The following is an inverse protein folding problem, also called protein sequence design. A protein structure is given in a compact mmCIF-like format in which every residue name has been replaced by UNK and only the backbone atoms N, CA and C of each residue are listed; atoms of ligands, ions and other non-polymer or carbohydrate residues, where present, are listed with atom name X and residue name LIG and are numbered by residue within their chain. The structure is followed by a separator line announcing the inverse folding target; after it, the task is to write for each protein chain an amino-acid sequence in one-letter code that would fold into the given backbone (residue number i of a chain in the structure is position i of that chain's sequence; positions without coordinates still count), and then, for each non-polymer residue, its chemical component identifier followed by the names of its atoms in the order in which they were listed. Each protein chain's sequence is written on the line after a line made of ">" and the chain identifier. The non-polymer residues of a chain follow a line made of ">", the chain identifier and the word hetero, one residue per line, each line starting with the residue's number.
data_IF_144511525116
#
_entry.id   IF_144511525116
#
_cell.length_a   1.000
_cell.length_b   1.000
_cell.length_c   1.000
_cell.angle_alpha   90.00
_cell.angle_beta   90.00
_cell.angle_gamma   90.00
#
_symmetry.space_group_name_H-M   'P 1'
#
loop_
_entity.id
_entity.type
_entity.pdbx_description
1 polymer ?
#
# COMPACT_ATOMS: atom_id res chain seq x y z
N UNK A 1 -35.23 34.01 29.66
CA UNK A 1 -33.85 33.27 30.24
C UNK A 1 -34.52 32.19 29.97
N UNK A 2 -33.74 31.95 29.09
CA UNK A 2 -33.85 30.12 28.74
C UNK A 2 -32.64 28.90 29.91
N UNK A 3 -33.82 28.24 30.21
CA UNK A 3 -33.35 27.82 31.17
C UNK A 3 -31.52 27.01 31.28
N UNK A 4 -31.20 27.08 32.03
CA UNK A 4 -29.57 26.61 32.87
C UNK A 4 -29.40 25.33 32.12
N UNK A 5 -30.69 24.39 32.56
CA UNK A 5 -31.07 22.85 32.69
C UNK A 5 -31.18 22.47 31.22
N UNK A 6 -31.66 23.09 30.07
CA UNK A 6 -31.92 22.75 28.82
C UNK A 6 -30.83 22.39 28.34
N UNK A 7 -29.77 23.79 28.26
CA UNK A 7 -28.53 23.96 27.56
C UNK A 7 -27.38 22.84 28.09
N UNK A 8 -27.76 22.45 29.83
CA UNK A 8 -26.72 20.99 30.07
C UNK A 8 -27.33 19.95 29.37
N UNK A 9 -28.53 19.71 29.38
CA UNK A 9 -28.87 18.46 28.93
C UNK A 9 -28.80 18.25 27.21
N UNK A 10 -28.78 19.07 26.47
CA UNK A 10 -28.01 19.34 24.75
C UNK A 10 -26.56 19.52 24.75
N UNK A 11 -26.01 19.90 25.75
CA UNK A 11 -24.48 19.89 25.63
C UNK A 11 -24.04 18.18 26.02
N UNK A 12 -24.76 17.72 26.84
CA UNK A 12 -24.63 16.10 27.61
C UNK A 12 -24.74 15.09 26.87
N UNK A 13 -25.68 15.74 25.52
CA UNK A 13 -26.19 14.72 24.45
C UNK A 13 -25.05 15.19 23.52
N UNK A 14 -24.20 16.04 23.28
CA UNK A 14 -22.74 16.20 22.29
C UNK A 14 -21.80 15.69 22.57
N UNK A 15 -21.59 15.78 24.17
CA UNK A 15 -20.50 14.89 24.92
C UNK A 15 -20.17 13.86 24.58
N UNK A 16 -21.27 13.18 24.29
CA UNK A 16 -21.45 11.05 24.16
C UNK A 16 -21.04 10.78 22.76
N UNK A 17 -21.31 11.54 21.88
CA UNK A 17 -20.64 11.17 20.52
C UNK A 17 -19.40 11.28 19.88
N UNK A 18 -18.22 11.97 20.79
CA UNK A 18 -16.91 12.40 21.10
C UNK A 18 -15.67 11.37 21.35
N UNK A 19 -16.14 10.24 22.22
CA UNK A 19 -15.40 9.12 22.90
C UNK A 19 -15.82 7.67 22.09
N UNK A 20 -16.16 7.62 21.01
CA UNK A 20 -16.50 5.99 20.58
C UNK A 20 -16.21 6.16 19.05
N UNK A 21 -15.39 6.64 18.32
CA UNK A 21 -14.66 6.86 16.82
C UNK A 21 -13.70 5.99 16.69
N UNK A 22 -12.90 5.17 17.14
CA UNK A 22 -12.07 4.76 17.30
C UNK A 22 -11.77 3.02 17.07
N UNK A 23 -12.85 2.48 16.45
CA UNK A 23 -12.94 1.13 16.20
C UNK A 23 -14.23 0.53 14.96
N UNK A 24 -14.46 1.98 14.30
CA UNK A 24 -14.96 1.55 12.58
C UNK A 24 -14.13 0.54 12.26
N UNK A 25 -14.09 -0.56 12.16
CA UNK A 25 -13.35 -1.48 11.47
C UNK A 25 -13.56 -1.54 9.72
N UNK A 26 -12.82 -2.01 8.81
CA UNK A 26 -12.73 -2.46 7.80
C UNK A 26 -13.74 -2.47 7.31
N UNK A 27 -14.68 -3.45 8.37
CA UNK A 27 -16.26 -4.31 7.88
C UNK A 27 -17.30 -3.08 7.74
N UNK A 28 -17.18 -2.37 8.62
CA UNK A 28 -17.90 -1.31 8.46
C UNK A 28 -18.43 0.10 7.04
N UNK A 29 -16.75 0.48 7.14
CA UNK A 29 -16.37 0.85 5.62
C UNK A 29 -17.23 0.19 4.09
N UNK A 30 -16.74 -0.93 4.22
CA UNK A 30 -17.19 -2.11 3.19
C UNK A 30 -18.99 -1.74 3.11
N UNK A 31 -19.42 -1.77 3.99
CA UNK A 31 -21.01 -1.57 4.17
C UNK A 31 -21.32 -0.09 3.52
N UNK A 32 -20.56 0.30 3.73
CA UNK A 32 -20.88 2.28 2.76
C UNK A 32 -20.80 2.25 1.22
N UNK A 33 -19.98 1.38 0.58
CA UNK A 33 -19.08 1.20 -0.63
C UNK A 33 -20.29 0.56 -2.19
N UNK A 34 -21.57 0.15 -1.22
CA UNK A 34 -22.40 0.06 -2.60
C UNK A 34 -21.98 -1.28 -2.94
N UNK A 35 -21.67 -2.42 -2.73
CA UNK A 35 -20.39 -3.36 -3.33
C UNK A 35 -21.18 -4.72 -2.51
N UNK A 36 -21.69 -4.52 -1.63
CA UNK A 36 -22.89 -5.88 -0.82
C UNK A 36 -21.23 -6.14 0.10
N UNK A 37 -20.76 -5.77 0.70
CA UNK A 37 -19.90 -5.95 1.25
C UNK A 37 -18.73 -6.57 0.69
N UNK A 38 -18.38 -6.91 -0.36
CA UNK A 38 -17.18 -7.36 -1.10
C UNK A 38 -16.14 -5.82 -1.21
N UNK A 39 -14.91 -6.59 -1.25
CA UNK A 39 -13.70 -5.48 -0.97
C UNK A 39 -13.67 -5.38 -2.24
N UNK A 40 -13.24 -4.27 -3.15
CA UNK A 40 -13.22 -3.29 -3.97
C UNK A 40 -11.90 -3.84 -4.34
N UNK A 41 -11.11 -4.30 -5.61
CA UNK A 41 -9.71 -4.17 -6.23
C UNK A 41 -9.90 -4.28 -7.70
N UNK A 42 -8.87 -3.18 -8.28
CA UNK A 42 -9.17 -2.81 -9.58
C UNK A 42 -7.62 -3.28 -10.13
N UNK A 43 -7.92 -4.09 -11.25
CA UNK A 43 -6.64 -4.03 -11.78
C UNK A 43 -6.63 -3.15 -13.25
N UNK A 44 -5.74 -2.29 -13.55
CA UNK A 44 -5.76 -1.78 -15.32
C UNK A 44 -4.55 -1.81 -15.54
N UNK A 45 -4.66 -2.26 -16.69
CA UNK A 45 -3.98 -2.37 -17.76
C UNK A 45 -3.60 -2.20 -18.93
N UNK A 46 -2.25 -1.77 -19.50
CA UNK A 46 -1.51 -1.29 -20.58
C UNK A 46 -0.48 -1.83 -21.66
N UNK A 47 -1.18 -2.59 -22.26
CA UNK A 47 -0.25 -3.42 -23.32
C UNK A 47 1.22 -3.11 -24.06
N UNK A 48 0.95 -1.55 -24.25
CA UNK A 48 2.03 -0.90 -25.01
C UNK A 48 2.42 0.33 -23.53
N UNK A 49 2.64 -0.05 -22.64
CA UNK A 49 3.24 0.90 -21.30
C UNK A 49 4.19 1.06 -21.12
N UNK A 50 4.65 0.16 -21.72
CA UNK A 50 5.99 -0.19 -22.14
C UNK A 50 7.15 0.52 -23.76
N UNK A 51 7.27 1.40 -24.18
CA UNK A 51 7.83 2.00 -25.28
C UNK A 51 9.00 1.26 -25.94
N UNK A 52 9.34 1.86 -26.86
CA UNK A 52 10.94 0.92 -27.12
C UNK A 52 11.77 0.65 -26.41
N UNK A 53 12.04 -0.96 -26.22
CA UNK A 53 12.63 -1.13 -24.90
C UNK A 53 12.12 -1.28 -23.58
N UNK A 54 12.57 -1.69 -22.76
CA UNK A 54 11.83 -1.96 -20.87
C UNK A 54 11.75 -0.46 -20.50
N UNK A 55 11.76 0.60 -21.17
CA UNK A 55 11.29 1.97 -20.37
C UNK A 55 9.63 2.45 -20.68
N UNK A 56 9.54 2.40 -19.62
CA UNK A 56 7.54 3.30 -18.96
C UNK A 56 7.75 4.36 -19.77
N UNK A 57 6.38 4.74 -20.64
CA UNK A 57 6.06 5.76 -21.44
C UNK A 57 4.88 6.46 -19.87
N UNK A 58 5.77 7.70 -19.92
CA UNK A 58 5.21 8.78 -18.76
C UNK A 58 3.98 9.03 -18.96
N UNK A 59 3.12 9.43 -20.45
CA UNK A 59 2.38 9.71 -20.18
C UNK A 59 1.23 8.64 -20.31
N UNK A 60 1.35 7.27 -20.80
CA UNK A 60 0.31 5.92 -20.29
C UNK A 60 0.83 5.60 -19.05
N UNK A 61 1.31 5.89 -18.28
CA UNK A 61 1.97 5.41 -16.62
C UNK A 61 0.90 5.95 -16.02
N UNK A 62 0.44 7.40 -16.15
CA UNK A 62 -0.02 8.48 -16.24
C UNK A 62 -1.54 8.38 -16.48
N UNK A 63 -1.97 8.16 -17.54
CA UNK A 63 -3.36 7.61 -18.21
C UNK A 63 -3.59 6.47 -17.42
N UNK A 64 -2.62 5.49 -17.22
CA UNK A 64 -3.18 4.11 -16.63
C UNK A 64 -3.92 4.44 -15.14
N UNK A 65 -2.97 5.10 -14.49
CA UNK A 65 -2.95 5.57 -13.22
C UNK A 65 -4.19 6.40 -12.63
N UNK A 66 -4.76 6.87 -13.59
CA UNK A 66 -5.59 7.89 -13.42
C UNK A 66 -7.16 6.80 -14.01
N UNK A 67 -6.91 5.74 -15.26
CA UNK A 67 -7.74 5.19 -15.27
C UNK A 67 -7.90 4.50 -14.08
N UNK A 68 -7.23 3.69 -13.04
CA UNK A 68 -7.39 2.86 -12.08
C UNK A 68 -7.99 3.51 -10.62
N UNK A 69 -7.45 4.53 -10.58
CA UNK A 69 -7.67 5.67 -9.30
C UNK A 69 -9.57 6.20 -9.76
N UNK A 70 -9.65 6.38 -11.00
CA UNK A 70 -11.06 6.75 -11.05
C UNK A 70 -12.43 5.72 -11.76
N UNK A 71 -11.68 4.24 -12.07
CA UNK A 71 -12.32 3.17 -11.90
C UNK A 71 -12.70 2.54 -10.49
N UNK A 72 -11.76 2.60 -9.74
CA UNK A 72 -11.81 2.31 -8.19
C UNK A 72 -12.93 3.74 -7.64
N UNK A 73 -12.95 4.70 -7.62
CA UNK A 73 -13.84 5.71 -7.38
C UNK A 73 -15.27 5.80 -7.79
N UNK A 74 -15.27 4.89 -9.28
CA UNK A 74 -16.33 5.67 -9.53
C UNK A 74 -16.65 6.84 -10.22
N UNK A 75 -15.50 7.91 -10.44
CA UNK A 75 -15.25 9.06 -10.94
C UNK A 75 -15.08 9.33 -12.05
N UNK A 76 -15.83 10.06 -12.83
CA UNK A 76 -15.03 10.69 -14.30
C UNK A 76 -14.08 11.25 -14.27
N UNK A 77 -13.98 12.24 -13.05
CA UNK A 77 -12.42 13.50 -13.33
C UNK A 77 -11.66 12.96 -12.52
N UNK A 78 -10.26 12.80 -12.93
CA UNK A 78 -9.21 12.12 -11.83
C UNK A 78 -9.08 12.94 -10.75
N UNK A 79 -9.43 14.01 -10.50
CA UNK A 79 -8.93 14.68 -9.31
C UNK A 79 -9.81 14.76 -8.60
N UNK A 80 -11.18 14.36 -8.73
CA UNK A 80 -12.27 14.29 -7.87
C UNK A 80 -12.18 13.04 -7.32
N UNK A 81 -11.81 11.66 -8.16
CA UNK A 81 -11.20 10.51 -7.52
C UNK A 81 -9.77 10.37 -6.52
N UNK A 82 -9.02 11.42 -6.92
CA UNK A 82 -7.61 11.05 -5.97
C UNK A 82 -8.91 12.17 -4.29
N UNK A 83 -8.95 12.94 -4.57
CA UNK A 83 -9.43 13.66 -3.37
C UNK A 83 -10.47 13.04 -2.42
N UNK A 84 -10.56 11.29 -3.05
CA UNK A 84 -11.10 10.13 -2.54
C UNK A 84 -10.47 9.56 -1.58
N UNK A 85 -9.16 9.31 -1.85
CA UNK A 85 -7.75 8.58 -1.21
C UNK A 85 -7.89 9.01 -0.12
N UNK A 86 -8.23 8.24 1.41
CA UNK A 86 -7.75 8.41 2.87
C UNK A 86 -9.51 9.89 3.24
N UNK A 87 -10.28 9.83 2.83
CA UNK A 87 -11.24 10.50 2.99
C UNK A 87 -11.50 11.86 2.28
N UNK A 88 -12.78 12.67 2.37
CA UNK A 88 -12.76 14.02 1.51
C UNK A 88 -11.95 15.24 2.25
N UNK A 89 -11.09 14.83 3.35
CA UNK A 89 -10.53 16.39 4.28
C UNK A 89 -9.26 15.54 4.93
N UNK A 90 -8.85 14.43 4.28
CA UNK A 90 -7.89 13.86 5.34
C UNK A 90 -5.97 15.13 4.34
N UNK A 91 -6.18 15.22 3.31
CA UNK A 91 -5.04 16.04 2.63
C UNK A 91 -4.55 17.64 3.27
N UNK A 92 -5.77 18.32 3.29
CA UNK A 92 -6.14 19.46 3.91
C UNK A 92 -4.53 19.44 4.77
N UNK A 93 -3.72 20.54 4.86
CA UNK A 93 -2.28 20.30 6.18
C UNK A 93 -1.98 19.30 6.41
N UNK A 94 -2.04 17.88 5.91
CA UNK A 94 -1.22 16.81 6.81
C UNK A 94 -0.41 15.70 5.50
N UNK A 95 0.61 15.76 6.24
CA UNK A 95 1.45 15.01 5.26
C UNK A 95 1.56 13.80 5.26
N UNK A 96 1.15 12.93 3.66
CA UNK A 96 0.97 12.39 3.07
C UNK A 96 2.48 11.42 2.97
N UNK A 97 2.26 9.79 3.29
CA UNK A 97 3.63 9.34 3.09
C UNK A 97 3.20 8.49 1.70
N UNK A 98 3.92 8.40 0.85
CA UNK A 98 4.09 7.76 -0.26
C UNK A 98 5.26 6.44 0.25
N UNK A 99 4.61 5.29 0.35
CA UNK A 99 5.91 4.17 1.30
C UNK A 99 6.18 3.16 -0.22
N UNK A 100 7.58 3.85 -0.81
CA UNK A 100 7.94 2.66 -1.96
C UNK A 100 8.29 1.78 -1.46
N UNK A 101 8.70 0.79 -2.51
CA UNK A 101 9.50 -0.51 -2.43
C UNK A 101 11.03 -0.63 -3.41
N UNK A 102 12.09 -0.10 -2.61
CA UNK A 102 13.20 0.35 -3.22
C UNK A 102 14.21 -1.05 -3.31
N UNK A 103 13.89 -1.88 -2.80
CA UNK A 103 14.96 -3.14 -2.30
C UNK A 103 14.75 -3.72 -3.67
N UNK A 104 15.98 -3.99 -4.12
CA UNK A 104 16.68 -4.57 -5.12
C UNK A 104 16.58 -3.76 -6.76
N UNK A 105 16.96 -2.70 -6.56
CA UNK A 105 16.81 -1.87 -7.73
C UNK A 105 16.50 -1.56 -9.07
N UNK A 106 17.21 -1.40 -9.89
CA UNK A 106 15.95 -1.01 -10.94
C UNK A 106 15.56 -2.38 -11.83
N UNK A 107 14.66 -2.41 -12.13
CA UNK A 107 13.43 -3.48 -12.73
C UNK A 107 12.55 -4.26 -11.41
N UNK A 108 12.75 -4.63 -10.30
CA UNK A 108 12.15 -4.88 -9.28
C UNK A 108 11.70 -4.13 -8.18
N UNK A 109 12.12 -2.81 -7.94
CA UNK A 109 11.83 -1.79 -7.10
C UNK A 109 10.72 -1.08 -7.50
N UNK A 110 9.62 -0.20 -7.18
CA UNK A 110 8.89 0.77 -7.66
C UNK A 110 9.30 1.55 -8.42
N UNK A 111 8.73 1.93 -9.63
CA UNK A 111 9.00 2.71 -10.61
C UNK A 111 8.92 4.24 -10.42
N UNK A 112 10.40 4.99 -11.01
CA UNK A 112 9.84 6.51 -10.54
C UNK A 112 9.09 7.44 -11.04
N UNK A 113 8.76 6.84 -12.28
CA UNK A 113 7.74 7.23 -13.50
C UNK A 113 6.27 6.73 -12.85
N UNK A 114 5.99 6.06 -12.12
CA UNK A 114 4.92 5.97 -11.32
C UNK A 114 4.82 6.73 -10.06
N UNK A 115 6.13 6.73 -9.22
CA UNK A 115 6.12 7.65 -7.92
C UNK A 115 5.45 9.46 -8.50
N UNK A 116 6.28 9.67 -9.51
CA UNK A 116 5.68 10.93 -10.12
C UNK A 116 4.65 10.98 -10.01
N UNK A 117 4.13 10.58 -11.09
CA UNK A 117 2.73 10.73 -11.70
C UNK A 117 1.88 10.46 -10.37
N UNK A 118 2.21 10.00 -9.39
CA UNK A 118 1.54 9.90 -8.27
C UNK A 118 1.59 11.37 -7.26
N UNK A 119 3.08 12.14 -7.00
CA UNK A 119 3.15 13.00 -6.14
C UNK A 119 1.99 13.98 -7.00
N UNK A 120 2.59 14.22 -8.29
CA UNK A 120 2.06 14.95 -9.28
C UNK A 120 0.34 14.92 -9.24
N UNK A 121 -0.38 13.79 -9.25
CA UNK A 121 -1.41 14.12 -8.99
C UNK A 121 -2.36 14.55 -7.87
N UNK A 122 -1.45 14.12 -6.53
CA UNK A 122 -1.63 14.72 -5.25
C UNK A 122 -1.41 16.15 -4.84
N UNK A 123 -0.41 16.78 -5.71
CA UNK A 123 -0.54 18.03 -5.67
C UNK A 123 -1.40 18.58 -6.17
N UNK A 124 -2.20 18.21 -7.72
CA UNK A 124 -3.61 19.10 -8.35
C UNK A 124 -4.53 18.55 -7.25
N UNK A 125 -4.81 17.19 -6.42
CA UNK A 125 -5.52 16.79 -5.65
C UNK A 125 -5.55 17.75 -4.12
N UNK A 126 -4.28 18.71 -4.04
CA UNK A 126 -4.47 20.13 -3.42
C UNK A 126 -3.72 19.76 -2.01
N UNK A 127 -2.76 18.31 -2.11
CA UNK A 127 -1.66 18.34 -1.51
C UNK A 127 0.12 19.48 -1.39
N UNK A 128 -0.04 20.27 -0.74
CA UNK A 128 1.51 21.33 -0.82
C UNK A 128 2.95 20.26 -1.22
N UNK A 129 3.34 20.12 -1.94
CA UNK A 129 4.38 19.39 -1.99
C UNK A 129 5.40 19.45 -0.89
N UNK A 130 5.71 20.20 -0.02
CA UNK A 130 6.47 19.84 1.21
C UNK A 130 5.67 19.01 2.21
N UNK A 131 4.50 18.59 1.79
CA UNK A 131 3.27 17.71 2.54
C UNK A 131 3.51 16.23 1.83
N UNK A 132 4.40 16.12 0.69
CA UNK A 132 4.56 14.99 0.57
C UNK A 132 5.58 13.70 0.58
N UNK A 133 5.79 12.84 1.52
CA UNK A 133 6.93 12.44 1.86
C UNK A 133 7.21 11.19 1.15
N UNK A 134 7.91 10.66 0.02
CA UNK A 134 8.16 9.87 -0.71
C UNK A 134 9.56 8.80 0.40
N UNK A 135 9.06 7.75 0.77
CA UNK A 135 10.27 6.63 1.44
C UNK A 135 9.72 5.38 1.44
N UNK A 136 11.45 4.95 1.98
CA UNK A 136 11.29 3.32 2.21
C UNK A 136 12.52 2.87 3.40
N UNK A 137 12.65 1.92 3.36
CA UNK A 137 13.89 1.78 4.79
C UNK A 137 14.77 2.42 4.65
N UNK A 138 15.82 2.49 3.27
CA UNK A 138 17.07 2.88 3.04
C UNK A 138 17.63 4.27 2.03
N UNK A 139 18.15 5.30 2.02
CA UNK A 139 17.76 6.28 1.03
C UNK A 139 18.75 5.40 -0.15
N UNK A 140 19.68 5.11 -0.26
CA UNK A 140 20.69 4.19 -1.08
C UNK A 140 19.47 3.39 -1.77
N UNK A 141 18.86 2.73 -1.64
CA UNK A 141 17.60 1.62 -2.04
C UNK A 141 16.42 2.86 -3.11
N UNK A 142 16.74 3.92 -2.44
CA UNK A 142 15.58 4.74 -3.39
C UNK A 142 16.21 5.56 -4.17
N UNK A 143 17.96 5.90 -4.13
CA UNK A 143 18.50 6.58 -5.30
C UNK A 143 18.98 5.20 -6.18
N UNK A 144 19.07 3.98 -5.62
CA UNK A 144 19.24 2.93 -6.88
C UNK A 144 17.72 3.08 -7.33
N UNK A 145 16.50 3.12 -7.16
CA UNK A 145 15.27 3.22 -8.28
C UNK A 145 15.30 4.39 -8.85
N UNK A 146 16.57 5.53 -8.44
CA UNK A 146 16.18 6.47 -9.57
C UNK A 146 15.28 7.63 -9.15
N UNK A 147 15.16 7.29 -7.70
CA UNK A 147 14.44 8.47 -6.97
C UNK A 147 15.62 9.45 -6.42
N UNK A 148 15.06 10.86 -6.64
CA UNK A 148 16.08 11.80 -6.09
C UNK A 148 16.20 12.35 -4.49
N UNK A 149 17.16 12.15 -3.82
CA UNK A 149 17.09 12.13 -2.40
C UNK A 149 16.90 13.51 -1.91
N UNK A 150 16.02 14.06 -1.25
CA UNK A 150 15.41 15.79 -0.83
C UNK A 150 14.63 15.73 0.81
N UNK A 151 15.35 16.12 1.79
CA UNK A 151 14.84 16.77 2.63
C UNK A 151 14.01 17.99 2.92
N UNK A 152 14.12 18.86 1.32
CA UNK A 152 13.92 20.14 1.13
C UNK A 152 12.09 19.89 1.37
N UNK A 153 11.55 20.75 2.11
CA UNK A 153 10.13 21.05 2.75
C UNK A 153 9.59 22.28 1.71
N UNK A 154 10.24 22.92 0.77
CA UNK A 154 9.76 23.55 -0.11
C UNK A 154 9.39 23.00 -1.33
N UNK A 155 9.44 21.23 -1.73
CA UNK A 155 9.38 20.20 -2.78
C UNK A 155 8.67 18.99 -2.01
N UNK A 156 8.48 18.22 -2.86
CA UNK A 156 8.27 16.93 -2.45
C UNK A 156 9.89 16.35 -1.51
N UNK A 157 9.44 16.14 -1.04
CA UNK A 157 10.31 14.81 -0.21
C UNK A 157 10.67 13.52 -0.32
N UNK A 158 12.02 13.09 0.12
CA UNK A 158 12.35 11.84 -0.71
C UNK A 158 13.61 11.33 0.72
N UNK A 159 13.08 10.53 1.81
CA UNK A 159 14.30 10.30 2.08
C UNK A 159 14.37 8.98 2.68
N UNK A 160 15.32 7.78 3.33
CA UNK A 160 15.11 6.71 4.09
C UNK A 160 14.70 6.78 5.67
N UNK A 161 14.20 5.96 6.38
CA UNK A 161 13.77 5.86 7.54
C UNK A 161 15.40 5.50 8.21
N UNK A 162 16.32 5.61 7.47
CA UNK A 162 17.89 5.09 8.22
C UNK A 162 18.04 7.07 8.69
N UNK A 163 17.59 7.85 7.59
CA UNK A 163 18.04 9.51 7.68
C UNK A 163 17.46 9.92 8.72
N UNK A 164 15.69 9.57 8.88
CA UNK A 164 15.27 10.01 10.03
C UNK A 164 15.30 9.71 11.50
N UNK A 165 15.62 7.94 11.25
CA UNK A 165 15.64 6.85 12.79
C UNK A 165 14.26 5.71 12.56
N UNK A 166 14.22 5.14 13.54
CA UNK A 166 13.51 4.20 14.22
C UNK A 166 12.86 5.22 15.88
N UNK A 167 11.87 4.62 16.12
CA UNK A 167 10.98 4.84 17.85
C UNK A 167 12.29 4.21 18.50
N UNK A 168 12.46 4.81 20.04
CA UNK A 168 13.27 4.14 20.92
C UNK A 168 12.55 2.91 21.51
N UNK A 169 11.24 3.11 21.66
CA UNK A 169 10.04 1.73 21.62
C UNK A 169 9.91 0.84 20.85
N UNK A 170 9.60 -0.29 21.51
CA UNK A 170 8.93 -1.32 20.52
C UNK A 170 7.05 -0.99 20.42
N UNK A 171 6.88 -1.15 19.56
CA UNK A 171 5.68 -1.60 18.98
C UNK A 171 5.19 -3.08 18.91
N UNK A 172 4.56 -3.71 19.34
CA UNK A 172 4.35 -5.31 19.46
C UNK A 172 2.97 -5.97 19.41
N UNK A 173 2.91 -6.37 18.28
CA UNK A 173 1.64 -7.29 18.07
C UNK A 173 1.79 -8.80 17.81
N UNK A 174 0.78 -10.05 18.33
CA UNK A 174 1.63 -11.51 17.98
C UNK A 174 3.15 -11.53 18.13
N UNK A 175 3.79 -11.95 16.85
CA UNK A 175 5.36 -12.22 17.05
C UNK A 175 5.67 -10.73 16.49
N UNK A 176 5.18 -9.75 16.17
CA UNK A 176 6.07 -8.69 15.40
C UNK A 176 6.47 -7.70 16.56
N UNK A 177 7.61 -7.66 17.28
CA UNK A 177 8.13 -6.75 17.89
C UNK A 177 8.61 -5.44 17.84
N UNK A 178 8.83 -4.61 16.69
CA UNK A 178 9.90 -3.42 16.06
C UNK A 178 9.43 -2.21 16.11
N UNK A 179 10.67 -2.09 16.09
CA UNK A 179 10.74 -0.30 16.22
C UNK A 179 10.30 0.18 15.25
N UNK A 180 9.45 1.34 15.24
CA UNK A 180 8.59 1.94 13.32
C UNK A 180 9.31 3.09 13.22
N UNK A 181 9.94 3.11 12.17
CA UNK A 181 10.39 4.60 11.45
C UNK A 181 9.69 5.49 12.07
N UNK A 182 10.29 6.97 11.88
CA UNK A 182 9.68 7.65 12.70
C UNK A 182 9.21 8.83 11.30
N UNK A 183 9.37 8.26 10.51
CA UNK A 183 8.67 8.89 8.82
C UNK A 183 7.40 8.47 8.96
N UNK A 184 7.01 7.05 9.71
CA UNK A 184 5.17 6.55 9.54
C UNK A 184 4.65 7.41 10.56
N UNK A 185 5.60 7.28 12.27
CA UNK A 185 4.97 7.62 13.34
C UNK A 185 4.52 9.18 13.75
N UNK A 186 6.03 10.46 13.49
CA UNK A 186 5.87 11.27 13.16
C UNK A 186 5.81 12.26 12.04
N UNK A 187 5.90 11.95 11.23
CA UNK A 187 5.73 12.85 9.69
C UNK A 187 4.70 12.48 9.42
N UNK A 188 4.08 11.35 8.76
CA UNK A 188 2.75 10.69 8.24
C UNK A 188 1.64 10.61 8.45
N UNK A 189 0.48 11.36 8.38
CA UNK A 189 -0.67 11.48 9.02
C UNK A 189 -1.53 10.03 8.44
N UNK A 190 -1.73 9.94 7.04
CA UNK A 190 -1.66 8.88 5.91
C UNK A 190 -0.39 8.52 5.09
N UNK A 191 -0.78 7.40 4.91
CA UNK A 191 0.32 6.57 4.11
C UNK A 191 -0.31 5.91 2.70
N UNK A 192 -0.29 6.36 1.61
CA UNK A 192 -0.66 5.48 0.31
C UNK A 192 0.67 4.71 0.37
N UNK A 193 0.49 3.45 0.02
CA UNK A 193 1.48 2.14 0.32
C UNK A 193 1.36 1.70 -1.48
N UNK A 194 2.70 1.98 -2.05
CA UNK A 194 3.06 1.89 -3.50
C UNK A 194 4.08 0.48 -3.73
N UNK A 195 4.12 -0.47 -3.34
CA UNK A 195 4.59 -2.04 -3.52
C UNK A 195 4.86 -1.99 -5.11
N UNK A 196 6.13 -2.71 -5.44
CA UNK A 196 6.41 -3.52 -6.69
C UNK A 196 6.01 -5.22 -6.23
N UNK A 197 5.25 -5.59 -6.80
CA UNK A 197 5.00 -6.60 -7.79
C UNK A 197 6.34 -7.73 -8.11
N UNK A 198 6.38 -8.63 -7.27
CA UNK A 198 7.74 -9.82 -7.10
C UNK A 198 7.37 -10.71 -6.21
N UNK A 199 8.14 -12.14 -6.93
CA UNK A 199 8.09 -13.97 -6.13
C UNK A 199 9.29 -13.34 -4.66
N UNK A 200 9.01 -14.29 -3.65
CA UNK A 200 9.54 -13.83 -2.81
C UNK A 200 10.03 -15.47 -2.16
N UNK A 201 11.18 -16.00 -2.02
CA UNK A 201 12.00 -17.28 -1.64
C UNK A 201 11.33 -17.77 -0.50
N UNK A 202 11.22 -16.90 0.55
CA UNK A 202 10.10 -17.63 1.70
C UNK A 202 8.35 -17.12 1.67
N UNK A 203 8.14 -16.03 1.47
CA UNK A 203 6.95 -15.82 1.72
C UNK A 203 6.08 -16.22 0.32
N UNK A 204 6.69 -16.94 -0.63
CA UNK A 204 5.91 -16.82 -2.01
C UNK A 204 5.85 -15.37 -2.46
N UNK A 205 5.35 -14.38 -2.36
CA UNK A 205 5.36 -12.92 -2.80
C UNK A 205 5.64 -11.88 -1.47
N UNK A 206 6.19 -10.50 -2.56
CA UNK A 206 5.96 -9.57 -1.67
C UNK A 206 5.03 -8.47 -2.39
N UNK A 207 4.17 -8.09 -2.14
CA UNK A 207 3.38 -6.99 -2.44
C UNK A 207 2.97 -5.70 -1.44
N UNK A 208 1.74 -5.23 -0.95
CA UNK A 208 0.97 -4.64 -0.37
C UNK A 208 1.37 -4.72 1.30
N UNK A 209 0.76 -5.75 1.61
CA UNK A 209 1.39 -5.96 3.30
C UNK A 209 2.62 -6.15 3.26
N UNK A 210 3.36 -6.85 2.56
CA UNK A 210 5.28 -7.30 2.84
C UNK A 210 5.82 -5.86 2.57
N UNK A 211 5.33 -4.97 1.76
CA UNK A 211 5.82 -4.06 1.89
C UNK A 211 5.91 -3.12 3.31
N UNK A 212 5.02 -3.24 4.07
CA UNK A 212 5.61 -3.01 5.48
C UNK A 212 6.88 -3.13 6.06
N UNK A 213 7.42 -4.43 5.66
CA UNK A 213 8.47 -4.75 6.58
C UNK A 213 9.83 -3.42 5.96
N UNK A 214 9.61 -2.24 5.26
CA UNK A 214 10.46 -1.31 5.20
C UNK A 214 10.06 -0.04 6.06
N UNK A 215 9.33 -0.64 7.27
CA UNK A 215 8.90 0.39 8.07
C UNK A 215 9.47 0.38 9.21
N UNK A 216 10.04 -0.97 9.57
CA UNK A 216 10.81 -1.61 10.92
C UNK A 216 12.24 -1.25 10.92
N UNK A 217 12.93 -1.39 11.78
CA UNK A 217 14.50 -1.07 11.93
C UNK A 217 14.88 -2.88 11.90
N UNK A 218 14.33 -3.93 12.45
CA UNK A 218 14.51 -5.24 12.08
C UNK A 218 13.60 -5.81 11.42
N UNK A 219 13.60 -6.33 9.99
CA UNK A 219 12.58 -6.72 9.11
C UNK A 219 12.93 -8.23 9.39
N UNK A 220 14.33 -8.63 9.54
CA UNK A 220 14.67 -9.99 9.36
C UNK A 220 13.87 -11.50 10.19
N UNK A 221 13.67 -10.35 11.42
CA UNK A 221 13.04 -10.87 12.79
C UNK A 221 11.56 -11.37 12.41
N UNK A 222 11.32 -11.15 11.52
CA UNK A 222 9.87 -11.31 11.10
C UNK A 222 9.73 -12.62 9.69
N UNK A 223 10.69 -12.92 9.04
CA UNK A 223 10.97 -14.03 8.17
C UNK A 223 10.61 -15.35 8.83
N UNK A 224 10.59 -15.47 9.98
CA UNK A 224 10.04 -17.10 10.73
C UNK A 224 8.92 -17.47 9.94
N UNK A 225 9.18 -19.03 9.67
CA UNK A 225 7.92 -19.39 9.36
C UNK A 225 6.90 -19.15 7.98
N UNK A 226 7.98 -18.86 6.76
CA UNK A 226 7.80 -18.18 5.65
C UNK A 226 6.91 -16.83 5.27
N UNK A 227 6.73 -15.84 6.88
CA UNK A 227 6.91 -14.92 7.01
C UNK A 227 5.48 -14.81 7.69
N UNK A 228 4.63 -16.27 8.19
CA UNK A 228 3.47 -16.23 8.69
C UNK A 228 3.61 -16.59 10.18
N UNK A 229 3.15 -15.88 11.09
CA UNK A 229 2.25 -14.55 10.97
C UNK A 229 2.72 -13.22 10.65
N UNK A 230 4.15 -13.13 10.46
CA UNK A 230 5.01 -11.95 11.16
C UNK A 230 4.50 -10.88 9.70
N UNK A 231 3.81 -11.25 8.67
CA UNK A 231 3.10 -9.80 7.84
C UNK A 231 2.14 -9.78 8.31
N UNK A 232 1.06 -10.44 8.76
CA UNK A 232 -0.38 -10.19 9.61
C UNK A 232 -0.36 -9.56 10.96
N UNK A 233 0.48 -9.87 11.61
CA UNK A 233 0.93 -9.38 13.18
C UNK A 233 1.43 -7.83 13.02
N UNK A 234 2.57 -7.41 11.61
CA UNK A 234 3.26 -6.19 11.51
C UNK A 234 2.18 -5.17 11.10
N UNK A 235 1.29 -5.70 10.35
CA UNK A 235 -0.04 -5.27 9.60
C UNK A 235 -1.34 -4.02 10.58
N UNK A 236 -1.19 -5.16 11.97
CA UNK A 236 -1.93 -5.11 13.34
C UNK A 236 -1.50 -3.81 13.96
N UNK A 237 -0.19 -3.65 14.21
CA UNK A 237 0.58 -2.72 14.54
C UNK A 237 -0.41 -1.34 14.41
N UNK A 238 -0.76 -0.58 15.68
CA UNK A 238 -1.39 0.42 14.79
C UNK A 238 -1.55 1.63 13.99
N UNK A 239 0.43 2.16 14.93
CA UNK A 239 0.26 3.12 13.28
C UNK A 239 0.75 2.82 11.74
N UNK A 240 0.66 1.10 11.67
CA UNK A 240 0.65 0.63 10.33
C UNK A 240 -1.35 0.66 9.82
N UNK A 241 -2.05 0.06 10.75
CA UNK A 241 -3.16 -0.66 10.67
C UNK A 241 -4.32 0.48 10.41
N UNK A 242 -3.63 1.59 10.69
CA UNK A 242 -4.69 2.71 10.98
C UNK A 242 -4.56 4.17 9.69
N UNK A 243 -2.77 4.07 9.36
CA UNK A 243 -2.47 5.11 8.34
C UNK A 243 -2.35 4.88 6.88
N UNK A 244 -1.91 3.45 7.44
CA UNK A 244 -2.29 2.98 5.36
C UNK A 244 -3.44 2.99 4.80
N UNK A 245 -4.09 3.55 3.70
CA UNK A 245 -5.45 4.46 3.29
C UNK A 245 -5.56 3.67 2.44
N UNK A 246 -4.58 3.34 1.29
CA UNK A 246 -5.11 2.65 -0.08
C UNK A 246 -3.45 2.59 -0.46
N UNK A 247 -4.04 1.07 -1.25
CA UNK A 247 -2.60 0.74 -2.13
C UNK A 247 -2.83 1.55 -3.44
N UNK A 248 -1.64 1.54 -4.36
CA UNK A 248 -1.29 1.61 -5.87
C UNK A 248 -0.22 0.43 -5.50
N UNK A 249 -0.46 -0.75 -6.80
CA UNK A 249 0.36 -1.57 -6.55
C UNK A 249 1.37 -1.30 -8.17
N UNK A 250 2.43 -1.48 -8.01
CA UNK A 250 3.11 -1.24 -9.32
C UNK A 250 3.43 -2.66 -9.78
N UNK A 251 2.58 -2.81 -10.67
CA UNK A 251 2.66 -4.64 -11.38
C UNK A 251 3.36 -4.01 -12.68
N UNK A 252 3.83 -3.25 -13.14
CA UNK A 252 4.18 -2.84 -14.75
C UNK A 252 5.53 -3.58 -15.38
N UNK A 253 6.29 -4.16 -14.33
CA UNK A 253 7.35 -4.89 -14.18
C UNK A 253 6.88 -6.42 -13.13
N UNK A 254 7.30 -7.67 -13.04
CA UNK A 254 7.61 -8.61 -11.65
C UNK A 254 8.53 -9.45 -12.10
N UNK A 255 9.03 -10.39 -11.42
CA UNK A 255 10.15 -11.32 -11.33
C UNK A 255 8.86 -12.67 -11.11
N UNK A 256 8.46 -13.64 -11.57
CA UNK A 256 7.82 -14.64 -11.17
C UNK A 256 8.27 -15.74 -10.37
N UNK A 257 9.34 -16.05 -10.33
CA UNK A 257 10.43 -16.47 -9.75
C UNK A 257 11.70 -16.37 -8.72
N UNK A 258 12.18 -16.83 -7.63
CA UNK A 258 13.67 -16.70 -7.39
C UNK A 258 13.78 -15.41 -7.10
N UNK A 259 12.51 -14.43 -6.56
CA UNK A 259 12.56 -13.22 -5.70
C UNK A 259 12.89 -13.30 -4.21
N UNK A 260 13.03 -11.94 -3.75
CA UNK A 260 13.29 -10.84 -3.91
C UNK A 260 14.64 -10.55 -4.80
N UNK A 261 15.42 -10.73 -5.21
CA UNK A 261 16.80 -10.95 -5.91
C UNK A 261 16.45 -10.51 -7.44
N UNK A 262 16.75 -9.99 -8.60
CA UNK A 262 16.84 -9.45 -9.54
C UNK A 262 16.99 -10.43 -10.80
N UNK A 263 16.44 -11.42 -11.38
CA UNK A 263 16.57 -12.00 -12.41
C UNK A 263 16.24 -12.06 -13.69
N UNK A 264 17.04 -11.27 -14.29
CA UNK A 264 16.57 -10.92 -16.34
C UNK A 264 16.06 -11.96 -16.60
N UNK A 265 15.66 -13.19 -16.57
CA UNK A 265 15.50 -14.53 -17.43
C UNK A 265 13.95 -14.63 -16.62
N UNK A 266 13.99 -14.21 -15.64
CA UNK A 266 12.47 -14.50 -15.12
C UNK A 266 11.50 -13.33 -14.74
N UNK A 267 11.84 -12.24 -15.54
CA UNK A 267 11.33 -10.74 -15.40
C UNK A 267 10.11 -10.97 -16.45
N UNK A 268 9.17 -10.63 -16.35
CA UNK A 268 8.15 -10.16 -16.86
C UNK A 268 6.78 -9.16 -17.07
N UNK A 269 6.18 -8.93 -17.81
CA UNK A 269 5.61 -7.43 -18.03
C UNK A 269 4.09 -7.70 -17.65
N UNK A 270 3.21 -7.36 -16.43
CA UNK A 270 2.15 -7.44 -16.10
C UNK A 270 1.76 -6.37 -16.88
N UNK A 271 2.38 -5.42 -17.21
CA UNK A 271 1.48 -4.21 -17.77
C UNK A 271 0.58 -3.58 -16.49
N UNK A 272 0.74 -3.69 -15.77
CA UNK A 272 -0.78 -3.36 -14.87
C UNK A 272 -0.13 -2.41 -13.42
N UNK A 273 -1.58 -1.82 -12.95
CA UNK A 273 -1.67 -1.25 -11.76
C UNK A 273 -2.56 -2.18 -10.75
N UNK A 274 -2.57 -2.39 -9.95
CA UNK A 274 -3.44 -2.97 -8.92
C UNK A 274 -4.06 -2.13 -7.66
N UNK A 275 -5.06 -1.62 -7.80
CA UNK A 275 -5.45 -0.67 -6.58
C UNK A 275 -6.41 -1.00 -5.51
N UNK A 276 -6.23 -0.76 -4.47
CA UNK A 276 -7.24 -1.01 -3.45
C UNK A 276 -7.11 -0.33 -2.19
N UNK A 277 -8.36 -0.18 -1.40
CA UNK A 277 -8.00 0.40 0.36
C UNK A 277 -8.00 -0.87 0.90
N UNK A 278 -8.50 -2.30 0.78
CA UNK A 278 -7.92 -3.36 1.29
C UNK A 278 -6.74 -3.85 1.06
N UNK A 279 -6.07 -4.11 1.77
CA UNK A 279 -4.79 -4.37 2.19
C UNK A 279 -4.43 -5.89 1.50
N UNK A 280 -5.32 -6.83 1.92
CA UNK A 280 -5.50 -8.13 1.80
C UNK A 280 -5.96 -8.19 0.85
N UNK A 281 -6.76 -7.85 0.31
CA UNK A 281 -7.78 -8.61 -1.25
C UNK A 281 -6.85 -7.79 -2.33
N UNK A 282 -5.92 -6.87 -2.31
CA UNK A 282 -4.64 -6.06 -3.50
C UNK A 282 -4.04 -7.37 -3.23
N UNK A 283 -3.49 -8.19 -1.59
CA UNK A 283 -2.35 -9.49 -2.10
C UNK A 283 -2.47 -10.50 -2.46
N UNK A 284 -4.05 -10.90 -2.23
CA UNK A 284 -5.07 -12.15 -3.12
C UNK A 284 -4.96 -11.73 -4.34
N UNK A 285 -5.11 -10.97 -4.74
CA UNK A 285 -5.34 -10.90 -6.02
C UNK A 285 -4.13 -10.75 -6.90
N UNK A 286 -3.12 -9.88 -6.57
CA UNK A 286 -1.71 -9.72 -7.12
C UNK A 286 -0.93 -11.66 -6.93
N UNK A 287 -1.13 -12.27 -5.62
CA UNK A 287 -1.15 -13.22 -5.42
C UNK A 287 -1.50 -14.90 -6.84
N UNK A 288 -2.65 -14.71 -7.51
CA UNK A 288 -3.09 -15.00 -8.47
C UNK A 288 -2.45 -14.85 -9.95
N UNK A 289 -2.20 -13.51 -9.66
CA UNK A 289 -1.28 -13.23 -10.92
C UNK A 289 -0.24 -13.77 -10.87
N UNK A 290 0.89 -14.21 -9.97
CA UNK A 290 1.86 -14.50 -9.97
C UNK A 290 1.86 -15.91 -10.10
N UNK A 291 0.95 -16.70 -9.47
CA UNK A 291 0.42 -18.29 -9.63
C UNK A 291 0.19 -18.66 -11.33
N UNK A 292 -0.93 -17.33 -11.89
CA UNK A 292 -1.08 -17.71 -12.91
C UNK A 292 0.26 -17.57 -14.26
N UNK A 293 0.83 -16.63 -13.55
CA UNK A 293 2.55 -16.85 -14.74
C UNK A 293 3.25 -18.09 -14.56
N UNK A 294 3.40 -18.57 -13.10
CA UNK A 294 3.94 -19.68 -12.92
C UNK A 294 3.48 -20.42 -13.07
N UNK A 295 2.71 -20.94 -13.83
CA UNK A 295 1.89 -22.27 -14.25
C UNK A 295 1.40 -21.93 -15.66
N UNK A 296 1.66 -20.83 -16.48
CA UNK A 296 2.08 -20.46 -17.60
C UNK A 296 3.17 -20.73 -17.71
N UNK A 297 4.59 -21.15 -16.97
CA UNK A 297 5.84 -21.14 -17.21
C UNK A 297 6.24 -22.82 -16.92
N UNK A 298 4.89 -23.70 -16.36
CA UNK A 298 5.23 -24.49 -16.04
C UNK A 298 5.58 -25.22 -14.85
N UNK A 299 5.84 -23.94 -13.67
CA UNK A 299 6.54 -24.07 -12.35
C UNK A 299 5.61 -24.37 -11.85
N UNK A 300 5.54 -25.17 -10.55
CA UNK A 300 4.31 -25.43 -9.54
C UNK A 300 4.01 -24.23 -9.01
N UNK A 301 2.81 -24.39 -8.31
CA UNK A 301 2.38 -23.15 -7.11
C UNK A 301 3.32 -22.95 -6.12
N UNK A 302 3.21 -21.42 -5.61
CA UNK A 302 3.49 -21.19 -4.68
C UNK A 302 3.94 -22.08 -3.33
N UNK A 303 2.36 -23.09 -3.37
CA UNK A 303 2.75 -23.71 -2.25
C UNK A 303 3.53 -25.17 -2.57
N UNK A 304 3.13 -25.51 -3.47
CA UNK A 304 3.90 -26.91 -4.05
C UNK A 304 5.21 -26.42 -4.08
N UNK A 305 5.62 -25.42 -4.15
CA UNK A 305 7.03 -25.21 -4.32
C UNK A 305 7.65 -24.72 -2.93
N UNK A 306 7.06 -25.37 -1.67
CA UNK A 306 7.41 -24.92 -0.25
C UNK A 306 7.05 -23.57 0.30
N UNK A 307 6.49 -22.81 -0.39
CA UNK A 307 7.03 -21.37 0.04
C UNK A 307 5.46 -20.54 0.04
N UNK A 308 4.18 -21.06 0.64
CA UNK A 308 3.25 -20.20 0.63
C UNK A 308 3.16 -18.77 1.16
N UNK A 309 1.88 -18.35 -0.20
CA UNK A 309 1.81 -16.72 0.67
C UNK A 309 0.85 -16.81 1.95
N UNK A 310 0.70 -17.77 2.83
CA UNK A 310 -0.43 -17.87 3.94
C UNK A 310 -0.09 -16.55 4.79
N UNK A 311 0.43 -15.87 4.59
CA UNK A 311 0.08 -14.89 5.62
C UNK A 311 -1.13 -13.93 5.56
N UNK A 312 -1.56 -13.80 3.91
CA UNK A 312 -2.64 -13.89 3.54
C UNK A 312 -4.02 -14.11 4.09
N UNK A 313 -4.26 -15.50 4.11
CA UNK A 313 -5.17 -15.64 5.07
C UNK A 313 -5.11 -15.64 6.16
N UNK A 314 -4.06 -15.47 7.06
CA UNK A 314 -3.72 -15.02 8.29
C UNK A 314 -4.33 -13.83 8.75
N UNK A 315 -4.06 -12.91 7.87
CA UNK A 315 -4.73 -11.13 8.11
C UNK A 315 -5.73 -11.21 7.75
N UNK A 316 -6.54 -12.18 7.26
CA UNK A 316 -8.43 -12.11 7.04
C UNK A 316 -9.02 -12.89 8.09
N UNK A 317 -8.01 -13.48 9.44
CA UNK A 317 -8.64 -14.33 10.49
C UNK A 317 -9.55 -13.82 11.19
N UNK A 318 -10.04 -14.18 12.31
CA UNK A 318 -10.60 -13.53 13.26
C UNK A 318 -9.60 -12.60 13.93
N UNK A 319 -8.67 -12.97 14.37
CA UNK A 319 -7.59 -12.15 15.36
C UNK A 319 -6.95 -11.45 14.39
N UNK A 320 -6.55 -10.71 13.26
CA UNK A 320 -6.50 -9.95 12.52
C UNK A 320 -7.31 -8.68 12.20
N UNK A 321 -8.22 -9.48 10.70
CA UNK A 321 -9.32 -8.73 10.85
C UNK A 321 -8.89 -7.44 10.09
N UNK A 322 -8.06 -7.57 8.97
CA UNK A 322 -7.01 -6.67 8.14
C UNK A 322 -7.72 -6.58 6.86
N UNK A 323 -8.43 -7.36 6.19
CA UNK A 323 -8.95 -7.02 5.11
C UNK A 323 -9.94 -8.80 4.77
N UNK A 324 -10.13 -9.09 3.43
CA UNK A 324 -10.87 -10.18 2.40
C UNK A 324 -9.67 -10.90 1.99
N UNK A 325 -9.76 -12.50 2.27
CA UNK A 325 -8.89 -13.23 1.58
C UNK A 325 -9.81 -14.08 0.47
N UNK A 326 -10.96 -14.18 0.42
CA UNK A 326 -11.62 -15.07 -0.03
C UNK A 326 -11.88 -14.32 -1.81
N UNK A 327 -11.55 -15.12 -2.46
CA UNK A 327 -12.10 -14.39 -3.83
C UNK A 327 -13.26 -13.93 -3.90
N UNK A 328 -14.15 -14.91 -3.93
CA UNK A 328 -15.81 -14.50 -4.10
C UNK A 328 -16.28 -13.25 -3.49
N UNK A 329 -15.78 -12.98 -2.29
CA UNK A 329 -15.89 -12.08 -1.40
C UNK A 329 -14.96 -10.22 -1.93
N UNK A 330 -13.88 -10.61 -3.29
CA UNK A 330 -13.54 -9.57 -3.95
C UNK A 330 -14.37 -9.75 -4.92
N UNK A 331 -14.38 -7.91 -5.10
CA UNK A 331 -14.97 -7.21 -6.57
C UNK A 331 -13.97 -6.93 -7.24
N UNK A 332 -13.63 -8.08 -7.91
CA UNK A 332 -12.34 -7.23 -9.26
C UNK A 332 -13.12 -6.73 -10.32
N UNK A 333 -12.52 -5.46 -10.61
CA UNK A 333 -12.79 -4.65 -11.97
C UNK A 333 -11.42 -4.75 -12.39
N UNK A 334 -11.56 -5.22 -14.03
CA UNK A 334 -10.30 -5.27 -14.94
C UNK A 334 -10.79 -3.81 -15.68
N UNK A 335 -9.68 -3.08 -16.28
CA UNK A 335 -10.06 -1.66 -17.48
C UNK A 335 -8.77 -1.70 -17.61
#
# INVERSE_FOLDING_TARGET
>A
MKDRREFLKTAAKGAVLIGSQSSLGLVDMLAESGDNGKSRVVVARDAALHGAGSQLDESRVLALLDRAITSYFGRKKPIEAWQQIGFPHVFKNRVVGIKVNGLGGKGISTHSVLVQAICERLQQAGVSAGNIIVWDRNARDLEACGLKISTDRSKVRCFGSDVSGFESEQDTFGVARVRLSKILTRECKVVINVPILKDHELSGMTFSMKNMYGTVDRPDTLHANHCNPGVADLNCIPNIREKLCFTIGDATSSVYDGGPSFHPERLWYPNALIVGEDRVAVDRIACQMVEKKRAAMGLPTLAAAGRPASYIDTAADATHKLGVSDPKRIKLIEV
#
